data_IF_486917954400
#
_entry.id   IF_486917954400
#
_cell.length_a   1.000
_cell.length_b   1.000
_cell.length_c   1.000
_cell.angle_alpha   90.00
_cell.angle_beta   90.00
_cell.angle_gamma   90.00
#
_symmetry.space_group_name_H-M   'P 1'
#
loop_
_entity.id
_entity.type
_entity.pdbx_description
1 polymer ?
#
# COMPACT_ATOMS: atom_id res chain seq x y z
N UNK A 1 -16.04 -39.40 29.79
CA UNK A 1 -14.90 -38.77 29.89
C UNK A 1 -15.19 -37.55 30.04
N UNK A 2 -14.87 -36.46 31.21
CA UNK A 2 -14.78 -35.28 31.19
C UNK A 2 -14.02 -34.37 30.15
N UNK A 3 -14.00 -33.66 29.14
CA UNK A 3 -13.10 -32.44 28.30
C UNK A 3 -12.92 -31.38 29.51
N UNK A 4 -11.77 -31.95 30.42
CA UNK A 4 -10.85 -30.66 31.23
C UNK A 4 -11.14 -29.68 30.22
N UNK A 5 -11.45 -28.39 30.60
CA UNK A 5 -11.61 -27.70 29.35
C UNK A 5 -10.41 -26.65 29.66
N UNK A 6 -10.00 -26.55 28.58
CA UNK A 6 -8.33 -26.05 27.98
C UNK A 6 -8.23 -24.47 28.71
N UNK A 7 -7.91 -23.90 29.33
CA UNK A 7 -7.21 -23.08 30.19
C UNK A 7 -6.35 -22.13 28.96
N UNK A 8 -6.57 -21.60 28.54
CA UNK A 8 -5.57 -20.38 27.53
C UNK A 8 -4.61 -19.95 28.44
N UNK A 9 -3.04 -19.68 28.89
CA UNK A 9 -2.37 -19.44 29.17
C UNK A 9 -1.48 -17.98 28.81
N UNK A 10 -1.80 -17.98 27.36
CA UNK A 10 -1.11 -17.06 26.55
C UNK A 10 -1.57 -15.37 26.84
N UNK A 11 -0.73 -14.91 26.92
CA UNK A 11 -0.59 -12.86 26.71
C UNK A 11 -0.87 -13.21 25.45
N UNK A 12 -2.27 -12.66 25.11
CA UNK A 12 -2.16 -12.97 23.92
C UNK A 12 -2.34 -11.20 23.27
N UNK A 13 -1.95 -10.15 24.53
CA UNK A 13 -1.69 -8.85 24.08
C UNK A 13 -0.40 -9.02 24.08
N UNK A 14 0.56 -9.22 24.15
CA UNK A 14 2.02 -9.48 24.06
C UNK A 14 2.90 -9.97 22.87
N UNK A 15 1.87 -11.23 22.98
CA UNK A 15 1.79 -11.99 21.37
C UNK A 15 1.41 -11.68 20.27
N UNK A 16 0.46 -11.07 20.16
CA UNK A 16 0.19 -10.09 18.48
C UNK A 16 0.79 -9.53 18.61
N UNK A 17 1.08 -8.24 19.42
CA UNK A 17 2.11 -6.98 19.34
C UNK A 17 3.64 -7.56 18.79
N UNK A 18 4.17 -8.78 19.00
CA UNK A 18 5.54 -9.64 18.46
C UNK A 18 5.09 -9.69 17.09
N UNK A 19 3.79 -10.76 16.84
CA UNK A 19 3.42 -10.52 15.08
C UNK A 19 3.17 -9.44 14.48
N UNK A 20 2.73 -8.40 14.72
CA UNK A 20 2.55 -6.98 13.86
C UNK A 20 3.35 -5.98 13.72
N UNK A 21 4.04 -6.54 12.33
CA UNK A 21 5.15 -6.00 11.81
C UNK A 21 4.39 -4.45 11.07
N UNK A 22 4.41 -3.39 11.92
CA UNK A 22 3.79 -2.21 11.40
C UNK A 22 4.60 -1.00 10.71
N UNK A 23 5.95 -1.65 10.79
CA UNK A 23 7.15 -0.70 10.15
C UNK A 23 7.20 -1.01 8.38
N UNK A 24 7.01 -2.09 8.01
CA UNK A 24 6.96 -2.52 6.76
C UNK A 24 6.20 -2.06 5.94
N UNK A 25 6.39 -1.17 4.60
CA UNK A 25 5.24 -0.49 3.51
C UNK A 25 5.69 -1.58 2.23
N UNK A 26 5.16 -2.27 1.93
CA UNK A 26 5.60 -2.96 0.59
C UNK A 26 5.20 -2.15 -0.30
N UNK A 27 6.01 -1.36 -1.56
CA UNK A 27 5.58 -0.53 -2.71
C UNK A 27 5.70 -1.83 -3.79
N UNK A 28 4.76 -1.86 -4.51
CA UNK A 28 4.67 -2.35 -5.56
C UNK A 28 4.81 -1.34 -6.96
N UNK A 29 5.98 -1.85 -7.73
CA UNK A 29 6.44 -0.75 -8.66
C UNK A 29 5.91 -1.50 -10.02
N UNK A 30 4.79 -2.45 -9.52
CA UNK A 30 4.48 -3.20 -10.65
C UNK A 30 3.74 -2.46 -12.23
N UNK A 31 3.46 -0.84 -11.80
CA UNK A 31 2.98 -0.23 -12.32
C UNK A 31 3.40 0.56 -13.57
N UNK A 32 5.06 0.23 -13.11
CA UNK A 32 5.94 0.66 -13.92
C UNK A 32 6.25 0.07 -15.13
N UNK A 33 5.92 -1.09 -15.37
CA UNK A 33 6.10 -2.49 -16.12
C UNK A 33 5.13 -1.68 -17.84
N UNK A 34 4.33 -1.22 -17.12
CA UNK A 34 3.17 -0.65 -18.27
C UNK A 34 3.42 0.89 -18.82
N UNK A 35 4.02 1.65 -17.84
CA UNK A 35 4.07 2.75 -18.34
C UNK A 35 3.71 3.40 -19.24
N UNK A 36 4.81 2.93 -20.55
CA UNK A 36 4.94 3.40 -21.83
C UNK A 36 3.71 3.37 -22.31
N UNK A 37 3.04 2.23 -22.69
CA UNK A 37 1.83 1.67 -22.92
C UNK A 37 0.55 2.69 -22.44
N UNK A 38 0.41 2.84 -21.33
CA UNK A 38 -0.10 3.49 -20.47
C UNK A 38 -0.51 5.01 -20.89
N UNK A 39 0.83 5.80 -21.04
CA UNK A 39 1.09 6.88 -21.28
C UNK A 39 0.36 6.92 -22.71
N UNK A 40 1.12 6.38 -23.71
CA UNK A 40 0.59 6.36 -25.14
C UNK A 40 -1.29 6.71 -25.32
N UNK A 41 -1.58 4.65 -24.88
CA UNK A 41 -2.96 5.09 -24.95
C UNK A 41 -4.12 6.30 -24.32
N UNK A 42 -3.07 6.49 -23.00
CA UNK A 42 -4.08 7.51 -22.27
C UNK A 42 -4.14 9.08 -22.94
N UNK A 43 -3.13 9.16 -24.03
CA UNK A 43 -3.18 10.39 -24.74
C UNK A 43 -3.10 10.27 -26.09
N UNK A 44 -3.40 9.59 -26.74
CA UNK A 44 -3.30 9.09 -27.99
C UNK A 44 -4.37 10.41 -28.81
N UNK A 45 -3.86 10.63 -29.56
CA UNK A 45 -5.04 12.06 -30.68
C UNK A 45 -4.63 13.14 -29.89
N UNK A 46 -4.12 13.08 -28.47
CA UNK A 46 -4.19 14.50 -28.61
C UNK A 46 -3.27 15.70 -29.16
N UNK A 47 -4.18 16.49 -29.42
CA UNK A 47 -3.12 17.80 -30.08
C UNK A 47 -3.69 18.96 -28.97
N UNK A 48 -2.79 19.28 -28.03
CA UNK A 48 -3.11 20.95 -27.54
C UNK A 48 -3.72 20.54 -25.81
N UNK A 49 -4.35 19.13 -25.94
CA UNK A 49 -5.57 18.93 -24.90
C UNK A 49 -3.90 18.39 -23.50
N UNK A 50 -4.66 18.81 -22.07
CA UNK A 50 -3.86 18.65 -20.78
C UNK A 50 -3.75 16.79 -20.92
N UNK A 51 -2.50 16.28 -20.72
CA UNK A 51 -1.64 15.31 -20.73
C UNK A 51 -2.12 14.60 -19.60
N UNK A 52 -2.60 13.15 -19.42
CA UNK A 52 -3.43 12.54 -18.11
C UNK A 52 -2.55 11.42 -18.13
N UNK A 53 -2.20 11.53 -16.99
CA UNK A 53 -1.67 10.41 -15.95
C UNK A 53 -1.79 8.95 -15.76
N UNK A 54 -1.39 8.01 -15.79
CA UNK A 54 -2.24 6.97 -15.25
C UNK A 54 -2.82 7.21 -13.96
N UNK A 55 -3.93 6.43 -13.56
CA UNK A 55 -4.33 6.69 -12.36
C UNK A 55 -3.67 6.15 -11.11
N UNK A 56 -3.05 4.53 -11.40
CA UNK A 56 -1.58 4.09 -10.50
C UNK A 56 -0.69 4.75 -10.32
N UNK A 57 -0.24 5.83 -10.78
CA UNK A 57 0.79 6.51 -10.22
C UNK A 57 0.37 7.60 -9.45
N UNK A 58 -0.95 7.77 -9.89
CA UNK A 58 -1.29 9.07 -9.23
C UNK A 58 -2.08 8.87 -7.54
N UNK A 59 -2.45 6.91 -7.25
CA UNK A 59 -2.45 6.58 -5.97
C UNK A 59 -0.91 6.63 -5.46
N UNK A 60 -0.02 5.79 -6.47
CA UNK A 60 1.23 5.73 -6.03
C UNK A 60 1.81 7.18 -5.81
N UNK A 61 1.44 8.36 -6.01
CA UNK A 61 2.10 9.70 -5.38
C UNK A 61 1.37 9.76 -3.79
N UNK A 62 0.17 9.42 -4.19
CA UNK A 62 -0.69 9.99 -3.04
C UNK A 62 -0.14 8.61 -1.69
N UNK A 63 0.07 7.40 -2.03
CA UNK A 63 0.52 6.63 -1.02
C UNK A 63 2.32 7.11 -0.36
N UNK A 64 2.96 8.02 -1.13
CA UNK A 64 4.22 8.41 -0.85
C UNK A 64 3.86 9.53 -0.36
N UNK A 65 2.60 10.60 -0.68
CA UNK A 65 2.60 11.99 0.03
C UNK A 65 2.35 11.83 1.21
N UNK A 66 0.91 10.59 1.74
CA UNK A 66 0.66 10.47 3.32
C UNK A 66 1.89 9.51 3.89
N UNK A 67 2.52 8.73 3.54
CA UNK A 67 3.50 8.29 4.58
C UNK A 67 4.74 9.44 4.94
N UNK A 68 4.95 10.24 3.94
CA UNK A 68 5.91 11.42 4.26
C UNK A 68 4.96 12.57 5.23
N UNK A 69 3.88 12.63 5.02
CA UNK A 69 3.05 13.64 6.02
C UNK A 69 3.28 13.19 7.87
N UNK A 70 3.33 11.57 7.49
CA UNK A 70 2.91 10.91 9.24
C UNK A 70 4.20 10.78 9.83
N UNK A 71 5.06 10.58 9.00
CA UNK A 71 6.97 10.65 9.31
C UNK A 71 7.30 12.10 9.83
N UNK A 72 6.85 13.12 9.22
CA UNK A 72 6.81 14.54 9.57
C UNK A 72 6.02 15.40 11.10
N UNK A 73 5.17 14.37 11.46
CA UNK A 73 4.47 14.98 12.08
C UNK A 73 4.47 13.73 13.74
N UNK A 74 4.99 13.24 13.31
CA UNK A 74 5.75 11.52 14.37
C UNK A 74 6.69 12.55 15.25
#
# INVERSE_FOLDING_TARGET
MARGEYEDKRDWTEYNEKLVHRDELYFSFEFLDSWADDLAQLNEGKVGRRYVFPELFIWHLMMLHTISLKESIS
#
